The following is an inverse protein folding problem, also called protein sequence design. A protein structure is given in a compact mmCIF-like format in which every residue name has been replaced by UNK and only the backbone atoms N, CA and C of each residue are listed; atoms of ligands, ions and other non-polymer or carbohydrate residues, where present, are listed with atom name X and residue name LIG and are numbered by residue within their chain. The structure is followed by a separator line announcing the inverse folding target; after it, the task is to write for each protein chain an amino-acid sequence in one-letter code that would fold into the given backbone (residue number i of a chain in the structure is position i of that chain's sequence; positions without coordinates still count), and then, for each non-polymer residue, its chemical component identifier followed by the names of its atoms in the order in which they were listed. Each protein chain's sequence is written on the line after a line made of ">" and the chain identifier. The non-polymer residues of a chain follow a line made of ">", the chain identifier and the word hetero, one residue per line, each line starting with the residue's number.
data_IF_521077037026
#
_entry.id   IF_521077037026
#
_cell.length_a   1.000
_cell.length_b   1.000
_cell.length_c   1.000
_cell.angle_alpha   90.00
_cell.angle_beta   90.00
_cell.angle_gamma   90.00
#
_symmetry.space_group_name_H-M   'P 1'
#
loop_
_entity.id
_entity.type
_entity.pdbx_description
1 polymer ?
#
# COMPACT_ATOMS: atom_id res chain seq x y z
N UNK A 1 -0.79 52.06 3.70
CA UNK A 1 0.79 52.00 4.17
C UNK A 1 0.79 50.23 3.93
N UNK A 2 0.71 49.18 2.84
CA UNK A 2 1.48 49.26 1.66
C UNK A 2 2.45 48.55 2.31
N UNK A 3 3.63 47.77 2.51
CA UNK A 3 3.89 47.06 0.82
C UNK A 3 4.35 45.92 1.60
N UNK A 4 3.75 44.82 0.28
CA UNK A 4 4.06 42.92 0.33
C UNK A 4 5.55 42.64 0.52
N UNK A 5 5.44 41.42 0.57
CA UNK A 5 6.57 40.51 -0.42
C UNK A 5 6.48 39.21 0.23
N UNK A 6 5.71 38.47 -1.02
CA UNK A 6 6.01 37.03 -1.44
C UNK A 6 7.33 36.50 -1.34
N UNK A 7 7.51 35.49 -0.56
CA UNK A 7 8.60 34.51 -1.37
C UNK A 7 7.99 32.96 -1.19
N UNK A 8 7.67 32.34 -2.03
CA UNK A 8 7.70 30.51 -2.25
C UNK A 8 8.58 29.90 -1.94
N UNK A 9 9.68 29.63 -1.93
CA UNK A 9 10.46 28.14 -1.37
C UNK A 9 10.22 27.10 -1.00
N UNK A 10 9.54 26.47 -2.12
CA UNK A 10 9.04 24.77 -2.53
C UNK A 10 10.70 23.77 -2.38
N UNK A 11 11.13 23.50 -1.18
CA UNK A 11 12.61 22.78 -1.68
C UNK A 11 12.03 21.33 -1.30
N UNK A 12 12.08 20.82 -2.72
CA UNK A 12 11.86 19.67 -2.88
C UNK A 12 13.02 19.15 -3.24
N UNK A 13 13.65 17.94 -2.40
CA UNK A 13 14.71 17.17 -2.34
C UNK A 13 15.10 16.40 -3.51
N UNK A 14 15.99 16.77 -4.44
CA UNK A 14 16.35 15.59 -5.40
C UNK A 14 17.06 14.35 -5.07
N UNK A 15 16.73 12.87 -4.94
CA UNK A 15 17.90 12.07 -5.01
C UNK A 15 18.38 12.01 -6.70
N UNK A 16 19.70 11.73 -6.72
CA UNK A 16 20.61 11.16 -7.99
C UNK A 16 19.70 9.81 -8.15
N UNK A 17 20.30 9.57 -9.71
CA UNK A 17 20.03 8.62 -10.49
C UNK A 17 21.25 7.29 -10.01
N UNK A 18 20.14 5.91 -10.19
CA UNK A 18 21.17 5.01 -10.52
C UNK A 18 19.78 3.45 -10.59
N UNK A 19 19.92 2.77 -11.52
CA UNK A 19 19.65 1.89 -12.16
C UNK A 19 17.54 1.85 -13.08
N UNK A 20 18.01 1.42 -14.27
CA UNK A 20 16.89 1.77 -15.60
C UNK A 20 16.34 0.28 -14.98
N UNK A 21 15.28 -0.09 -15.37
CA UNK A 21 14.48 -1.40 -15.62
C UNK A 21 14.19 -1.33 -16.85
N UNK A 22 14.18 -2.62 -17.63
CA UNK A 22 13.73 -2.76 -18.96
C UNK A 22 12.25 -2.93 -19.13
N UNK A 23 12.09 -2.60 -20.11
CA UNK A 23 10.59 -2.55 -20.82
C UNK A 23 10.67 -3.70 -21.39
N UNK A 24 9.87 -4.79 -20.64
CA UNK A 24 9.15 -5.85 -21.30
C UNK A 24 7.61 -5.38 -21.45
N UNK A 25 7.13 -4.81 -22.57
CA UNK A 25 5.46 -4.96 -22.97
C UNK A 25 5.55 -5.50 -24.51
N UNK A 26 5.06 -6.68 -24.18
CA UNK A 26 4.39 -7.43 -25.56
C UNK A 26 3.05 -8.05 -25.76
N UNK A 27 1.91 -7.02 -25.61
CA UNK A 27 0.73 -6.88 -25.66
C UNK A 27 0.87 -7.35 -27.12
N UNK A 28 -0.08 -8.75 -27.19
CA UNK A 28 -0.67 -9.42 -27.81
C UNK A 28 -0.96 -8.19 -29.44
N UNK A 29 -0.68 -8.79 -30.71
CA UNK A 29 -1.74 -7.96 -31.73
C UNK A 29 -1.39 -9.41 -32.53
N UNK A 30 -2.67 -10.30 -32.10
CA UNK A 30 -3.39 -11.06 -33.42
C UNK A 30 -3.07 -10.56 -35.04
N UNK A 31 -2.02 -11.61 -35.57
CA UNK A 31 -1.78 -11.67 -37.24
C UNK A 31 -1.85 -12.45 -37.50
N UNK A 32 -3.13 -13.45 -38.38
CA UNK A 32 -2.89 -14.78 -38.74
C UNK A 32 -3.29 -13.57 -40.47
N UNK A 33 -1.91 -14.37 -40.84
CA UNK A 33 -1.24 -13.56 -41.99
C UNK A 33 -1.32 -14.72 -43.02
N UNK A 34 -2.51 -14.73 -43.69
CA UNK A 34 -3.61 -15.16 -44.70
C UNK A 34 -2.70 -15.06 -46.15
N UNK A 35 -1.71 -15.89 -46.26
CA UNK A 35 -0.83 -16.49 -47.18
C UNK A 35 -1.64 -17.27 -47.96
N UNK A 36 -2.35 -17.41 -48.82
CA UNK A 36 -2.82 -17.85 -50.33
C UNK A 36 -3.41 -17.00 -51.17
N UNK A 37 -2.80 -16.48 -52.02
CA UNK A 37 -2.83 -15.83 -53.08
C UNK A 37 -3.98 -16.17 -54.12
N UNK A 38 -4.79 -15.59 -54.40
CA UNK A 38 -5.97 -15.72 -56.08
C UNK A 38 -4.72 -16.11 -57.04
N UNK A 39 -5.20 -16.95 -57.41
CA UNK A 39 -4.53 -17.17 -59.25
C UNK A 39 -6.08 -16.98 -59.56
N UNK A 40 -6.43 -16.35 -60.76
CA UNK A 40 -7.53 -15.51 -61.28
C UNK A 40 -7.50 -16.79 -62.40
N UNK A 41 -8.51 -16.73 -63.69
CA UNK A 41 -8.96 -17.96 -64.05
C UNK A 41 -8.26 -18.14 -66.00
N UNK A 42 -8.05 -18.88 -66.30
CA UNK A 42 -7.94 -19.01 -67.71
C UNK A 42 -7.05 -20.41 -67.90
N UNK A 43 -7.53 -21.54 -68.07
CA UNK A 43 -7.18 -22.38 -70.13
C UNK A 43 -7.05 -23.62 -68.93
N UNK A 44 -8.22 -24.45 -69.50
CA UNK A 44 -8.62 -25.15 -69.96
C UNK A 44 -7.44 -26.51 -70.01
N UNK A 45 -8.08 -27.83 -69.48
CA UNK A 45 -7.34 -29.00 -69.53
C UNK A 45 -8.32 -29.78 -68.42
N UNK A 46 -8.89 -30.74 -69.26
CA UNK A 46 -9.68 -32.15 -68.63
C UNK A 46 -9.95 -31.98 -67.27
N UNK A 47 -11.38 -32.25 -66.71
CA UNK A 47 -12.13 -32.69 -66.14
C UNK A 47 -11.67 -34.65 -65.79
N UNK A 48 -10.68 -35.07 -65.51
CA UNK A 48 -10.20 -36.46 -65.01
C UNK A 48 -11.15 -36.12 -63.77
N UNK A 49 -11.65 -37.90 -63.39
CA UNK A 49 -12.03 -38.20 -62.47
C UNK A 49 -11.72 -38.11 -61.33
N UNK A 50 -11.31 -37.71 -60.17
CA UNK A 50 -10.90 -37.23 -58.93
C UNK A 50 -11.13 -38.60 -58.19
N UNK A 51 -10.36 -39.96 -58.35
CA UNK A 51 -10.45 -41.09 -57.63
C UNK A 51 -10.92 -40.89 -56.63
N UNK A 52 -11.91 -41.58 -56.17
CA UNK A 52 -12.58 -41.76 -55.07
C UNK A 52 -11.72 -42.18 -53.51
N UNK A 53 -10.85 -42.97 -53.99
CA UNK A 53 -9.41 -43.10 -53.44
C UNK A 53 -8.40 -42.50 -52.92
N UNK A 54 -8.21 -41.67 -53.76
CA UNK A 54 -7.63 -40.39 -53.06
C UNK A 54 -8.54 -39.30 -52.19
N UNK A 55 -9.46 -38.99 -52.36
CA UNK A 55 -10.00 -38.56 -51.37
C UNK A 55 -10.05 -38.85 -49.81
N UNK A 56 -10.86 -40.57 -50.14
CA UNK A 56 -10.88 -41.27 -48.87
C UNK A 56 -8.85 -40.99 -48.22
N UNK A 57 -8.13 -41.04 -48.50
CA UNK A 57 -6.92 -41.19 -47.74
C UNK A 57 -6.99 -39.29 -47.77
N UNK A 58 -7.27 -38.51 -48.44
CA UNK A 58 -6.95 -36.95 -47.65
C UNK A 58 -7.89 -36.77 -46.66
N UNK A 59 -8.91 -37.59 -46.55
CA UNK A 59 -9.97 -37.24 -45.44
C UNK A 59 -9.01 -38.16 -43.86
N UNK A 60 -8.52 -39.39 -44.33
CA UNK A 60 -8.09 -40.41 -43.27
C UNK A 60 -6.66 -39.14 -42.83
N UNK A 61 -5.72 -38.86 -43.58
CA UNK A 61 -4.54 -37.90 -42.90
C UNK A 61 -5.27 -36.74 -42.14
N UNK A 62 -6.43 -35.80 -42.89
CA UNK A 62 -7.03 -35.30 -42.15
C UNK A 62 -7.61 -35.47 -40.97
N UNK A 63 -7.81 -36.37 -40.57
CA UNK A 63 -8.66 -37.12 -39.00
C UNK A 63 -7.62 -37.38 -38.30
N UNK A 64 -6.59 -37.88 -39.01
CA UNK A 64 -5.04 -38.18 -37.94
C UNK A 64 -4.49 -37.22 -37.74
N UNK A 65 -4.14 -36.05 -38.35
CA UNK A 65 -3.77 -34.70 -38.11
C UNK A 65 -4.60 -34.35 -36.59
N UNK A 66 -5.88 -34.19 -37.29
CA UNK A 66 -6.95 -33.59 -35.76
C UNK A 66 -7.32 -34.90 -34.79
N UNK A 67 -6.74 -35.62 -34.24
CA UNK A 67 -6.31 -36.45 -33.58
C UNK A 67 -4.48 -36.14 -32.78
N UNK A 68 -3.99 -35.99 -33.64
CA UNK A 68 -2.33 -35.76 -33.58
C UNK A 68 -2.69 -34.05 -32.57
N UNK A 69 -3.32 -33.29 -33.55
CA UNK A 69 -3.69 -31.80 -32.60
C UNK A 69 -4.26 -31.78 -31.48
N UNK A 70 -5.44 -32.92 -30.93
CA UNK A 70 -6.19 -33.12 -29.71
C UNK A 70 -5.27 -33.72 -28.60
N UNK A 71 -5.22 -34.62 -29.11
CA UNK A 71 -3.12 -35.43 -28.13
C UNK A 71 -2.53 -34.45 -27.74
N UNK A 72 -1.62 -33.42 -28.66
CA UNK A 72 -0.90 -32.61 -28.41
C UNK A 72 -1.40 -31.69 -27.25
N UNK A 73 -2.90 -31.03 -27.66
CA UNK A 73 -3.26 -30.11 -26.81
C UNK A 73 -3.67 -30.60 -25.72
N UNK A 74 -4.12 -32.04 -25.44
CA UNK A 74 -4.42 -32.43 -23.94
C UNK A 74 -3.30 -32.61 -23.25
N UNK A 75 -1.89 -33.01 -23.97
CA UNK A 75 -0.68 -33.36 -23.05
C UNK A 75 -0.26 -31.86 -22.67
N UNK A 76 -0.49 -30.48 -23.50
CA UNK A 76 -0.05 -29.35 -23.23
C UNK A 76 -0.46 -28.79 -22.08
N UNK A 77 -1.83 -29.34 -21.96
CA UNK A 77 -3.13 -28.87 -20.67
C UNK A 77 -2.76 -29.49 -19.66
N UNK A 78 -2.45 -30.92 -19.69
CA UNK A 78 -1.89 -31.66 -18.69
C UNK A 78 -0.59 -31.50 -17.60
N UNK A 79 0.42 -30.74 -18.63
CA UNK A 79 1.61 -30.11 -18.34
C UNK A 79 1.56 -28.41 -17.62
N UNK A 80 0.78 -27.59 -18.33
CA UNK A 80 0.04 -26.60 -17.78
C UNK A 80 -0.54 -26.80 -16.29
N UNK A 81 -1.15 -27.70 -15.84
CA UNK A 81 -2.02 -28.08 -14.75
C UNK A 81 -0.97 -28.77 -13.66
N UNK A 82 0.10 -29.33 -13.98
CA UNK A 82 1.29 -30.20 -13.11
C UNK A 82 2.08 -29.13 -12.82
N UNK A 83 2.52 -27.89 -13.91
CA UNK A 83 2.74 -26.64 -13.74
C UNK A 83 2.50 -25.76 -12.42
N UNK A 84 0.94 -25.95 -12.40
CA UNK A 84 0.34 -24.58 -11.71
C UNK A 84 0.38 -25.39 -10.60
N UNK A 85 0.48 -26.64 -10.10
CA UNK A 85 0.05 -27.35 -8.87
C UNK A 85 1.68 -27.29 -8.14
N UNK A 86 2.56 -27.56 -8.91
CA UNK A 86 4.23 -27.59 -8.52
C UNK A 86 4.50 -25.80 -7.91
N UNK A 87 3.79 -24.97 -8.70
CA UNK A 87 3.93 -23.59 -8.10
C UNK A 87 3.20 -22.92 -6.91
N UNK A 88 2.90 -24.17 -6.03
CA UNK A 88 2.26 -24.35 -4.96
C UNK A 88 3.63 -24.21 -3.93
N UNK A 89 5.11 -24.61 -4.17
CA UNK A 89 5.61 -24.07 -3.59
C UNK A 89 5.96 -22.69 -3.64
N UNK A 90 5.23 -21.88 -2.90
CA UNK A 90 4.50 -20.40 -3.02
C UNK A 90 6.01 -19.70 -3.02
N UNK A 91 6.27 -19.11 -4.83
CA UNK A 91 7.53 -17.82 -4.22
C UNK A 91 8.09 -17.31 -3.02
N UNK A 92 7.28 -17.26 -2.41
CA UNK A 92 7.36 -16.54 -1.24
C UNK A 92 7.83 -17.77 0.05
N UNK A 93 7.91 -19.17 0.09
CA UNK A 93 8.62 -19.92 0.77
C UNK A 93 10.11 -20.43 0.24
N UNK A 94 10.20 -20.11 -0.97
CA UNK A 94 11.71 -19.88 -1.58
C UNK A 94 12.09 -19.09 -0.58
N UNK A 95 11.81 -17.37 -0.99
CA UNK A 95 12.47 -16.26 -0.74
C UNK A 95 12.61 -16.44 0.77
N UNK A 96 11.87 -17.18 1.60
CA UNK A 96 11.92 -17.12 3.17
C UNK A 96 12.98 -17.96 3.75
N UNK A 97 13.22 -19.17 3.18
CA UNK A 97 14.38 -20.10 2.85
C UNK A 97 15.42 -19.43 2.76
N UNK A 98 15.63 -18.51 1.47
CA UNK A 98 16.59 -17.97 1.11
C UNK A 98 16.98 -16.68 2.09
N UNK A 99 16.09 -16.04 3.05
CA UNK A 99 16.52 -15.08 4.01
C UNK A 99 16.96 -15.95 5.13
N UNK A 100 16.30 -17.40 5.42
CA UNK A 100 16.81 -17.93 6.53
C UNK A 100 18.25 -18.53 6.36
N UNK A 101 18.20 -18.97 5.18
CA UNK A 101 19.81 -19.60 4.87
C UNK A 101 20.71 -18.43 4.71
N UNK A 102 20.71 -16.96 4.76
CA UNK A 102 21.20 -15.88 4.16
C UNK A 102 21.27 -15.55 6.06
N UNK A 103 20.50 -15.50 6.61
CA UNK A 103 20.77 -15.37 7.88
C UNK A 103 22.00 -16.69 9.08
N UNK A 104 21.16 -17.82 9.02
CA UNK A 104 22.44 -18.56 8.90
C UNK A 104 23.36 -18.85 8.95
N UNK A 105 24.20 -17.78 7.46
CA UNK A 105 25.54 -18.25 7.32
C UNK A 105 26.10 -16.93 7.55
N UNK A 106 25.19 -15.91 7.50
CA UNK A 106 25.50 -14.41 7.90
C UNK A 106 26.49 -14.94 10.03
N UNK A 107 25.42 -15.95 10.41
CA UNK A 107 25.78 -15.93 12.20
C UNK A 107 26.72 -16.72 12.06
N UNK A 108 26.97 -17.97 10.87
CA UNK A 108 27.67 -18.59 10.69
C UNK A 108 29.32 -18.05 10.99
N UNK A 109 29.06 -17.25 9.76
CA UNK A 109 30.48 -16.43 9.16
C UNK A 109 30.93 -15.42 10.32
N UNK A 110 29.95 -14.53 11.10
CA UNK A 110 30.38 -13.84 12.52
C UNK A 110 31.16 -14.71 13.52
N UNK A 111 30.57 -15.67 13.66
CA UNK A 111 30.72 -16.96 14.76
C UNK A 111 32.11 -17.42 14.29
N UNK A 112 32.64 -17.70 13.48
CA UNK A 112 33.83 -18.13 13.13
C UNK A 112 34.74 -17.16 13.13
N UNK A 113 34.68 -15.92 12.00
CA UNK A 113 35.51 -14.36 12.52
C UNK A 113 35.60 -14.33 13.62
N UNK A 114 34.84 -14.48 14.83
CA UNK A 114 35.25 -13.82 15.68
C UNK A 114 35.73 -15.02 17.03
N UNK A 115 35.55 -16.61 17.07
CA UNK A 115 36.75 -17.70 17.38
C UNK A 115 38.03 -17.34 16.52
N UNK A 116 38.40 -16.88 15.57
CA UNK A 116 39.51 -16.83 15.16
C UNK A 116 40.37 -15.45 15.39
N UNK A 117 39.61 -14.55 15.41
CA UNK A 117 39.74 -13.45 16.45
C UNK A 117 39.98 -13.89 17.77
N UNK A 118 39.60 -14.49 18.49
CA UNK A 118 40.03 -15.34 20.05
C UNK A 118 40.95 -15.67 19.88
N UNK A 119 41.26 -16.59 18.82
CA UNK A 119 42.04 -17.60 18.80
C UNK A 119 43.54 -16.81 18.67
N UNK A 120 43.58 -15.72 17.63
CA UNK A 120 45.11 -14.65 17.41
C UNK A 120 44.74 -14.14 18.20
N UNK A 121 44.47 -13.16 19.26
CA UNK A 121 44.14 -12.79 20.48
C UNK A 121 45.21 -13.36 21.88
N UNK A 122 44.32 -14.69 21.65
CA UNK A 122 44.92 -15.82 22.90
C UNK A 122 46.74 -16.34 22.49
N UNK A 123 46.70 -16.43 21.17
CA UNK A 123 48.45 -16.74 20.53
C UNK A 123 48.99 -15.30 21.04
N UNK A 124 48.94 -14.65 20.10
CA UNK A 124 49.56 -13.42 20.39
C UNK A 124 50.14 -12.65 21.91
N UNK A 125 48.94 -12.81 23.02
CA UNK A 125 49.09 -12.66 24.26
C UNK A 125 49.85 -13.93 24.99
N UNK A 126 49.96 -15.20 24.56
CA UNK A 126 50.72 -15.95 25.23
C UNK A 126 52.39 -15.56 24.54
N UNK A 127 52.38 -15.44 23.40
CA UNK A 127 53.74 -14.42 22.79
C UNK A 127 54.16 -13.87 23.50
N UNK A 128 53.63 -12.65 23.48
CA UNK A 128 54.07 -11.30 24.17
C UNK A 128 53.81 -11.54 25.78
N UNK A 129 52.97 -12.51 26.80
CA UNK A 129 53.43 -12.79 27.97
C UNK A 129 54.46 -13.23 28.26
N UNK A 130 54.99 -14.66 27.49
CA UNK A 130 56.25 -15.02 27.60
C UNK A 130 57.69 -14.01 27.15
N UNK A 131 57.38 -13.01 26.45
CA UNK A 131 58.37 -12.05 26.16
C UNK A 131 58.28 -10.89 26.91
N UNK A 132 57.51 -10.67 27.63
CA UNK A 132 57.42 -9.28 29.05
C UNK A 132 57.47 -10.32 30.32
N UNK A 133 57.38 -11.32 30.01
CA UNK A 133 57.56 -12.18 31.98
C UNK A 133 58.35 -13.26 32.07
N UNK A 134 58.84 -13.79 30.95
CA UNK A 134 59.46 -14.77 31.49
C UNK A 134 60.87 -14.57 31.43
N UNK A 135 61.52 -15.48 32.69
CA UNK A 135 62.97 -14.82 33.57
C UNK A 135 64.11 -15.35 32.25
N UNK A 136 65.52 -14.70 32.20
CA UNK A 136 66.29 -15.37 31.70
C UNK A 136 67.23 -16.51 32.00
N UNK A 137 66.29 -17.47 32.91
CA UNK A 137 67.09 -18.47 33.22
C UNK A 137 66.57 -20.39 32.72
N UNK A 138 65.86 -19.67 32.02
CA UNK A 138 65.23 -21.29 31.09
C UNK A 138 66.45 -21.73 29.56
N UNK A 139 67.28 -22.64 30.42
CA UNK A 139 68.19 -23.43 29.20
C UNK A 139 68.00 -23.45 27.78
N UNK A 140 67.94 -22.90 27.15
CA UNK A 140 67.64 -23.33 25.51
C UNK A 140 67.66 -22.01 24.55
N UNK A 141 69.13 -21.73 23.83
CA UNK A 141 69.26 -21.61 22.32
C UNK A 141 69.70 -20.25 22.81
N UNK A 142 70.60 -19.93 21.86
CA UNK A 142 71.32 -18.73 21.12
C UNK A 142 70.75 -17.94 20.24
N UNK A 143 69.54 -17.22 20.32
CA UNK A 143 68.58 -16.63 19.49
C UNK A 143 68.49 -15.49 20.38
N UNK A 144 69.05 -14.06 20.11
CA UNK A 144 68.68 -12.25 19.72
C UNK A 144 67.93 -12.17 21.18
N UNK A 145 69.13 -11.96 22.45
CA UNK A 145 68.14 -11.15 23.23
C UNK A 145 67.44 -9.94 22.93
N UNK A 146 66.33 -9.70 23.24
CA UNK A 146 65.35 -8.30 22.65
C UNK A 146 66.12 -7.72 23.99
N UNK A 147 66.50 -6.20 23.34
CA UNK A 147 66.72 -5.01 23.83
C UNK A 147 66.28 -5.08 25.00
N UNK A 148 66.48 -4.57 26.10
CA UNK A 148 65.68 -3.49 27.11
C UNK A 148 64.84 -2.29 26.57
N UNK A 149 65.44 -1.75 25.66
CA UNK A 149 64.43 -1.01 24.89
C UNK A 149 63.58 -1.45 23.69
N UNK A 150 63.25 -2.88 23.54
CA UNK A 150 62.43 -2.83 22.53
C UNK A 150 61.27 -3.55 23.85
N UNK A 151 61.71 -4.15 24.88
CA UNK A 151 60.54 -4.31 25.48
C UNK A 151 59.83 -3.36 26.57
N UNK A 152 60.36 -1.95 26.51
CA UNK A 152 60.30 -1.03 27.17
C UNK A 152 59.12 -0.05 25.97
N UNK A 153 59.23 -0.48 24.73
CA UNK A 153 58.62 0.01 23.68
C UNK A 153 57.48 -0.57 23.31
N UNK A 154 57.67 -1.60 23.65
CA UNK A 154 56.31 -2.72 23.45
C UNK A 154 55.24 -2.56 24.73
N UNK A 155 55.84 -2.56 26.29
CA UNK A 155 54.86 -2.10 27.40
C UNK A 155 54.47 -0.45 27.52
N UNK A 156 55.26 0.26 26.48
CA UNK A 156 54.72 1.74 26.16
C UNK A 156 53.33 1.96 25.39
N UNK A 157 53.16 0.48 24.14
CA UNK A 157 52.64 0.19 22.87
C UNK A 157 51.58 -0.39 23.94
N UNK A 158 51.30 -1.33 24.69
CA UNK A 158 50.46 -2.15 25.26
C UNK A 158 49.44 -1.09 26.13
N UNK A 159 50.50 -0.21 26.77
CA UNK A 159 50.20 1.09 27.75
C UNK A 159 48.84 1.83 27.58
N UNK A 160 49.29 2.60 25.72
CA UNK A 160 48.63 3.00 25.20
C UNK A 160 47.33 2.44 24.24
N UNK A 161 47.47 1.11 23.55
CA UNK A 161 46.25 0.22 23.47
C UNK A 161 45.54 0.08 24.65
N UNK A 162 46.22 -0.09 26.05
CA UNK A 162 44.93 -0.40 27.05
C UNK A 162 44.26 1.07 27.42
N UNK A 163 44.44 2.52 27.31
CA UNK A 163 43.95 4.18 26.64
C UNK A 163 42.86 3.50 26.38
N UNK A 164 43.34 3.35 24.75
CA UNK A 164 42.61 3.34 23.69
C UNK A 164 41.08 2.50 23.62
N UNK A 165 41.34 1.64 24.05
CA UNK A 165 40.44 0.48 24.65
C UNK A 165 39.55 0.95 25.52
N UNK A 166 39.82 1.47 26.39
CA UNK A 166 38.98 2.11 27.59
C UNK A 166 38.24 3.16 27.54
N UNK A 167 38.98 4.13 26.65
CA UNK A 167 38.15 5.18 25.84
C UNK A 167 37.16 5.18 24.68
N UNK A 168 37.39 3.79 24.19
CA UNK A 168 36.27 3.33 22.73
C UNK A 168 35.33 2.32 24.18
N UNK A 169 35.53 1.82 25.00
CA UNK A 169 34.54 1.40 26.07
C UNK A 169 33.69 1.75 26.34
N UNK A 170 34.37 3.39 27.27
CA UNK A 170 33.42 4.61 27.44
C UNK A 170 32.45 4.92 25.85
N UNK A 171 33.15 5.67 24.52
CA UNK A 171 32.37 5.84 23.40
C UNK A 171 31.41 4.59 23.01
N UNK A 172 31.40 3.77 23.36
CA UNK A 172 30.78 2.17 23.02
C UNK A 172 29.25 2.36 24.13
N UNK A 173 30.04 2.49 25.75
CA UNK A 173 28.54 2.63 26.53
C UNK A 173 27.92 3.95 26.48
N UNK A 174 28.59 5.21 25.81
CA UNK A 174 27.66 6.40 25.58
C UNK A 174 26.64 6.07 24.24
N UNK A 175 27.24 5.64 23.28
CA UNK A 175 26.24 4.88 22.11
C UNK A 175 25.12 4.05 22.57
N UNK A 176 25.27 2.94 23.19
CA UNK A 176 24.72 2.18 23.94
C UNK A 176 23.35 2.97 25.01
N UNK A 177 24.15 3.67 25.45
CA UNK A 177 22.90 4.94 26.38
C UNK A 177 22.36 5.45 26.01
N UNK A 178 22.53 6.32 24.51
CA UNK A 178 21.95 7.07 23.63
C UNK A 178 20.95 6.35 22.99
N UNK A 179 21.16 4.68 22.31
CA UNK A 179 20.40 3.59 21.71
C UNK A 179 19.58 3.48 22.43
N UNK A 180 19.38 3.00 23.77
CA UNK A 180 18.67 2.27 24.88
C UNK A 180 17.54 4.19 25.20
N UNK A 181 18.16 5.12 24.97
CA UNK A 181 17.18 6.29 25.40
C UNK A 181 16.31 6.82 23.42
N UNK A 182 16.95 6.22 22.66
CA UNK A 182 15.74 6.54 21.10
C UNK A 182 14.96 5.73 21.15
N UNK A 183 15.74 4.46 21.61
CA UNK A 183 14.29 3.63 21.68
C UNK A 183 13.26 3.73 22.45
N UNK A 184 13.35 4.03 23.75
CA UNK A 184 12.15 4.54 24.67
C UNK A 184 11.47 6.15 24.36
N UNK A 185 12.64 6.95 23.97
CA UNK A 185 11.23 7.79 22.36
C UNK A 185 10.39 7.33 21.52
N UNK A 186 11.26 6.10 20.68
CA UNK A 186 10.43 5.84 19.46
C UNK A 186 8.95 4.85 20.33
N UNK A 187 9.45 4.11 21.49
CA UNK A 187 8.30 3.50 21.91
C UNK A 187 7.33 4.76 22.54
N UNK A 188 7.18 6.06 23.33
CA UNK A 188 6.60 7.19 23.89
C UNK A 188 6.11 7.58 22.11
N UNK A 189 6.77 7.63 21.16
CA UNK A 189 6.33 8.37 19.86
C UNK A 189 5.35 7.68 19.21
N UNK A 190 5.66 6.16 19.37
CA UNK A 190 4.17 5.57 18.77
C UNK A 190 3.05 4.81 19.31
N UNK A 191 3.06 4.98 20.97
CA UNK A 191 1.76 5.17 21.91
C UNK A 191 0.99 6.62 21.89
N UNK A 192 1.89 8.05 21.60
CA UNK A 192 1.33 8.82 21.34
C UNK A 192 0.44 9.11 20.48
N UNK A 193 1.50 7.92 19.24
CA UNK A 193 0.28 8.32 17.81
C UNK A 193 -0.83 7.34 17.91
N UNK A 194 -0.65 6.33 18.29
CA UNK A 194 -1.72 5.33 18.27
C UNK A 194 -2.80 6.20 19.07
N UNK A 195 -2.70 6.93 20.29
CA UNK A 195 -3.48 7.67 21.30
C UNK A 195 -3.95 8.94 20.34
N UNK A 196 -3.22 9.39 19.36
CA UNK A 196 -4.26 10.69 18.73
C UNK A 196 -4.84 9.88 17.49
N UNK A 197 -4.45 8.97 17.10
CA UNK A 197 -5.29 8.21 16.36
C UNK A 197 -7.01 7.53 16.93
N UNK A 198 -6.84 7.25 18.39
CA UNK A 198 -8.05 6.91 18.92
C UNK A 198 -8.72 9.01 19.19
N UNK A 199 -8.14 9.77 19.71
CA UNK A 199 -8.75 10.90 19.82
C UNK A 199 -9.41 11.41 18.51
N UNK A 200 -8.53 11.40 17.25
CA UNK A 200 -9.43 11.69 16.04
C UNK A 200 -10.69 10.90 15.66
N UNK A 201 -10.71 9.37 15.90
CA UNK A 201 -11.73 8.59 15.68
C UNK A 201 -13.07 9.54 17.15
N UNK A 202 -13.00 9.12 18.04
CA UNK A 202 -13.46 9.90 19.04
C UNK A 202 -14.00 11.28 18.90
N UNK A 203 -13.39 12.02 18.35
CA UNK A 203 -13.53 13.92 17.89
C UNK A 203 -14.69 13.11 16.69
N UNK A 204 -14.44 12.18 15.67
CA UNK A 204 -15.39 12.33 14.49
C UNK A 204 -16.73 11.59 14.92
N UNK A 205 -16.40 10.81 15.21
CA UNK A 205 -18.24 10.13 16.02
C UNK A 205 -19.03 11.24 16.60
N UNK A 206 -18.35 12.07 17.59
CA UNK A 206 -19.02 13.04 18.56
C UNK A 206 -19.71 14.15 17.13
N UNK A 207 -18.66 14.29 16.46
CA UNK A 207 -19.08 15.30 15.36
C UNK A 207 -20.12 15.01 14.62
N UNK A 208 -20.10 13.79 14.35
CA UNK A 208 -21.46 12.78 13.44
C UNK A 208 -22.69 12.89 14.34
N UNK A 209 -22.49 12.34 15.60
CA UNK A 209 -23.72 12.45 16.50
C UNK A 209 -24.25 14.02 17.08
N UNK A 210 -23.33 15.05 16.90
CA UNK A 210 -23.82 16.21 16.71
C UNK A 210 -24.30 17.18 15.79
N UNK A 211 -24.09 16.44 14.89
CA UNK A 211 -24.45 16.71 13.32
C UNK A 211 -26.05 16.31 13.36
N UNK A 212 -25.97 14.89 13.68
CA UNK A 212 -27.14 14.49 13.85
C UNK A 212 -28.17 14.75 14.49
N UNK A 213 -28.14 15.19 15.82
CA UNK A 213 -28.50 15.47 16.58
C UNK A 213 -29.75 16.91 16.16
N UNK A 214 -28.89 17.41 15.76
CA UNK A 214 -28.87 19.39 15.48
C UNK A 214 -29.50 19.34 13.72
N UNK A 215 -30.13 18.50 12.75
CA UNK A 215 -30.37 18.44 12.06
C UNK A 215 -32.02 17.32 11.94
N UNK A 216 -31.99 16.83 13.26
CA UNK A 216 -33.27 16.33 13.76
C UNK A 216 -34.08 17.33 14.73
N UNK A 217 -33.03 17.87 15.40
CA UNK A 217 -33.50 19.35 16.34
C UNK A 217 -34.53 20.25 15.05
N UNK A 218 -33.65 20.66 14.35
CA UNK A 218 -33.92 21.74 13.16
C UNK A 218 -35.42 21.31 12.74
N UNK A 219 -35.30 19.96 11.98
CA UNK A 219 -36.61 18.79 11.40
C UNK A 219 -37.72 18.80 12.04
N UNK A 220 -37.34 18.67 13.33
CA UNK A 220 -38.85 18.66 14.21
C UNK A 220 -38.89 20.14 14.79
N UNK A 221 -38.62 21.16 14.33
CA UNK A 221 -39.12 22.69 14.13
C UNK A 221 -39.30 22.67 12.83
N UNK A 222 -38.91 22.53 12.06
CA UNK A 222 -39.66 22.77 11.20
C UNK A 222 -41.34 22.18 10.92
N UNK A 223 -41.00 20.93 11.42
CA UNK A 223 -42.56 20.08 11.33
C UNK A 223 -43.37 20.92 12.30
N UNK A 224 -43.05 20.99 12.99
CA UNK A 224 -44.09 22.13 14.18
C UNK A 224 -44.52 23.10 13.50
N UNK A 225 -43.36 23.98 13.06
CA UNK A 225 -43.96 25.36 12.15
C UNK A 225 -44.96 24.90 10.40
N UNK A 226 -45.18 24.28 10.01
CA UNK A 226 -45.46 22.98 9.05
C UNK A 226 -47.19 23.05 9.85
N UNK A 227 -46.73 22.27 10.77
CA UNK A 227 -48.20 22.09 11.57
C UNK A 227 -49.32 23.22 11.79
N UNK A 228 -48.01 23.77 12.54
CA UNK A 228 -49.28 25.34 12.91
C UNK A 228 -49.32 26.06 11.63
N UNK A 229 -48.90 26.51 10.51
CA UNK A 229 -49.04 27.32 9.38
C UNK A 229 -50.20 26.20 8.75
N UNK A 230 -50.17 24.99 8.42
CA UNK A 230 -51.54 24.43 8.16
C UNK A 230 -52.58 24.55 9.04
N UNK A 231 -52.21 24.80 10.28
CA UNK A 231 -53.68 24.85 11.14
C UNK A 231 -54.42 26.06 10.87
N UNK A 232 -53.42 27.01 10.76
CA UNK A 232 -53.90 28.65 10.03
C UNK A 232 -54.55 28.73 9.32
N UNK A 233 -53.61 27.78 8.13
CA UNK A 233 -54.60 27.99 6.52
C UNK A 233 -56.31 27.46 7.23
N UNK A 234 -56.13 26.58 8.00
CA UNK A 234 -57.33 26.08 7.77
C UNK A 234 -58.57 26.29 8.80
N UNK A 235 -57.63 27.16 9.85
CA UNK A 235 -58.85 28.24 9.79
C UNK A 235 -59.32 29.48 9.03
N UNK A 236 -58.04 29.53 8.51
CA UNK A 236 -58.47 30.93 7.83
C UNK A 236 -59.56 30.76 6.78
N UNK A 237 -59.51 29.20 6.02
CA UNK A 237 -60.47 28.97 5.16
C UNK A 237 -61.89 28.37 5.67
N UNK A 238 -62.01 28.02 7.12
CA UNK A 238 -63.43 27.76 7.67
C UNK A 238 -63.82 29.15 7.85
N UNK A 239 -63.18 30.82 8.58
CA UNK A 239 -64.06 31.64 8.07
C UNK A 239 -63.99 32.67 6.94
N UNK A 240 -62.95 32.38 6.33
CA UNK A 240 -63.92 32.41 4.65
C UNK A 240 -64.91 31.57 3.97
N UNK A 241 -65.18 30.67 4.24
CA UNK A 241 -66.50 29.54 4.00
C UNK A 241 -67.76 30.51 4.66
N UNK A 242 -67.67 30.75 6.33
CA UNK A 242 -68.52 31.46 7.13
C UNK A 242 -69.02 32.49 6.66
N UNK A 243 -67.99 33.41 6.31
CA UNK A 243 -68.25 34.64 5.93
C UNK A 243 -68.98 34.77 4.28
N UNK A 244 -68.59 34.01 3.41
CA UNK A 244 -69.46 33.59 2.19
C UNK A 244 -70.80 32.97 2.28
N UNK A 245 -70.91 32.27 3.38
CA UNK A 245 -72.29 31.75 3.92
C UNK A 245 -73.10 32.47 4.62
N UNK A 246 -72.67 33.41 5.23
CA UNK A 246 -73.50 34.40 5.79
C UNK A 246 -73.51 35.92 4.83
N UNK A 247 -72.88 35.72 4.10
CA UNK A 247 -73.19 37.03 3.11
C UNK A 247 -74.11 36.47 2.06
N UNK A 248 -74.17 35.67 1.65
CA UNK A 248 -74.82 34.38 0.45
C UNK A 248 -76.37 34.42 1.25
N UNK A 249 -76.40 33.87 2.81
CA UNK A 249 -77.63 33.59 3.19
C UNK A 249 -78.00 35.16 3.75
N UNK A 250 -77.56 36.29 3.67
CA UNK A 250 -78.22 37.41 4.21
C UNK A 250 -78.94 38.01 3.49
N UNK A 251 -79.20 37.37 1.88
CA UNK A 251 -80.07 37.67 0.91
C UNK A 251 -79.92 39.27 0.46
N UNK A 252 -78.57 39.75 0.79
CA UNK A 252 -78.25 41.26 0.32
C UNK A 252 -78.02 41.11 -1.20
N UNK A 253 -77.79 41.94 -2.19
CA UNK A 253 -77.70 42.02 -3.70
C UNK A 253 -75.99 42.01 -3.86
N UNK A 254 -75.00 41.56 -2.83
CA UNK A 254 -73.83 41.60 -2.98
C UNK A 254 -72.66 41.65 -4.33
N UNK A 255 -73.57 41.35 -5.48
CA UNK A 255 -73.06 41.25 -6.97
C UNK A 255 -73.60 42.85 -7.75
N UNK A 256 -74.36 43.55 -6.61
CA UNK A 256 -74.89 44.96 -6.98
C UNK A 256 -74.11 46.23 -6.50
N UNK A 257 -73.53 45.61 -5.09
CA UNK A 257 -72.38 46.36 -4.16
C UNK A 257 -71.17 45.93 -4.32
N UNK A 258 -70.60 47.18 -5.05
CA UNK A 258 -69.03 46.83 -5.79
C UNK A 258 -68.14 46.45 -4.92
N UNK A 259 -68.21 47.05 -3.11
CA UNK A 259 -67.39 46.82 -2.20
C UNK A 259 -67.41 45.47 -1.82
N UNK A 260 -68.93 44.81 -1.62
CA UNK A 260 -69.27 43.36 -1.32
C UNK A 260 -68.50 42.72 -2.87
N UNK A 261 -68.88 42.83 -3.91
CA UNK A 261 -68.22 41.88 -4.77
C UNK A 261 -66.50 42.10 -4.82
N UNK A 262 -66.08 42.83 -4.35
CA UNK A 262 -64.84 42.80 -4.05
C UNK A 262 -64.11 41.49 -2.73
N UNK A 263 -64.85 42.01 -1.98
CA UNK A 263 -65.22 41.31 -0.60
C UNK A 263 -64.92 39.97 -1.09
N UNK A 264 -66.15 39.69 -1.45
CA UNK A 264 -66.38 38.42 -2.12
C UNK A 264 -65.25 37.35 -2.86
N UNK A 265 -64.93 38.07 -3.76
CA UNK A 265 -64.08 37.52 -4.81
C UNK A 265 -62.56 37.50 -3.91
N UNK A 266 -61.66 38.67 -3.22
CA UNK A 266 -61.10 38.41 -1.85
C UNK A 266 -60.70 37.05 -1.38
N UNK A 267 -62.13 36.95 -1.05
CA UNK A 267 -62.33 35.46 -0.40
C UNK A 267 -62.43 34.04 -0.63
N UNK A 268 -61.97 34.30 -1.86
CA UNK A 268 -61.55 33.07 -3.29
C UNK A 268 -62.82 32.38 -3.15
N UNK A 269 -62.78 30.81 -4.16
CA UNK A 269 -63.95 29.64 -4.23
C UNK A 269 -64.94 29.55 -3.24
N UNK A 270 -65.99 29.56 -3.81
CA UNK A 270 -67.36 29.01 -2.32
C UNK A 270 -66.48 27.81 -2.36
N UNK A 271 -67.43 27.30 -0.88
CA UNK A 271 -67.17 26.15 -0.54
C UNK A 271 -68.10 24.91 -1.58
N UNK A 272 -67.87 23.89 -2.24
CA UNK A 272 -68.55 23.04 -2.98
C UNK A 272 -69.28 22.44 -1.88
N UNK A 273 -70.47 23.04 -1.85
CA UNK A 273 -71.81 22.57 -1.54
C UNK A 273 -72.71 21.56 -1.79
#
# INVERSE_FOLDING_TARGET
>A
MEVESSHTGSGVFEPAALCKPVPTSATSTNSNRSIYSDITPGQDKREEPVDASELVELKGTKEWVRRQLVEHNATLLARQQDVAAENSTTQEEVNANILELQSQLQDQSTKLSMQELVLERLQCGDVLSKFLFDPPDSETTEEVEPSDKEKWKISEMVKKQNELVFELGKCHKDVQDLQENLDEVKKKSFEQQVRNRELMTLVQQRKEEQQGRSQEDSNDRVKMLESKLAQAMSDISRLQHIYQALVVGSQVHWAQDPDLQELMISLGSPPDI
#
